data_IF_168517046288
#
_entry.id   IF_168517046288
#
_cell.length_a   1.000
_cell.length_b   1.000
_cell.length_c   1.000
_cell.angle_alpha   90.00
_cell.angle_beta   90.00
_cell.angle_gamma   90.00
#
_symmetry.space_group_name_H-M   'P 1'
#
loop_
_entity.id
_entity.type
_entity.pdbx_description
1 polymer ?
#
# COMPACT_ATOMS: atom_id res chain seq x y z
N UNK A 1 6.67 -13.30 1.37
CA UNK A 1 5.04 -13.74 0.83
C UNK A 1 4.29 -12.64 0.45
N UNK A 2 3.65 -13.03 -0.47
CA UNK A 2 2.99 -12.34 -1.43
C UNK A 2 1.36 -12.66 -1.37
N UNK A 3 0.09 -11.83 -1.12
CA UNK A 3 -1.07 -12.27 -0.98
C UNK A 3 -1.55 -11.09 -2.03
N UNK A 4 -2.51 -12.09 -2.39
CA UNK A 4 -3.39 -11.16 -3.92
C UNK A 4 -5.03 -10.83 -3.48
N UNK A 5 -5.07 -9.41 -3.80
CA UNK A 5 -6.16 -8.75 -2.94
C UNK A 5 -7.13 -9.57 -4.37
N UNK A 6 -8.21 -10.04 -3.87
CA UNK A 6 -9.54 -10.85 -4.87
C UNK A 6 -9.05 -12.58 -5.20
N UNK A 7 -8.05 -12.74 -4.80
CA UNK A 7 -7.78 -14.43 -4.85
C UNK A 7 -7.57 -14.67 -3.36
N UNK A 8 -6.85 -14.35 -2.54
CA UNK A 8 -6.47 -14.91 -1.76
C UNK A 8 -6.60 -14.25 -0.46
N UNK A 9 -7.42 -12.96 -0.63
CA UNK A 9 -7.81 -11.98 0.62
C UNK A 9 -9.60 -11.46 -0.31
N UNK A 10 -10.39 -11.14 0.59
CA UNK A 10 -11.41 -10.31 -0.06
C UNK A 10 -10.97 -8.99 0.66
N UNK A 11 -11.63 -7.85 -0.15
CA UNK A 11 -12.22 -6.45 0.53
C UNK A 11 -12.60 -6.36 1.44
N UNK A 12 -13.52 -6.98 1.94
CA UNK A 12 -14.24 -7.21 3.35
C UNK A 12 -13.40 -7.42 4.50
N UNK A 13 -12.37 -8.77 4.14
CA UNK A 13 -11.50 -9.11 4.82
C UNK A 13 -10.17 -8.10 5.49
N UNK A 14 -10.40 -7.54 4.07
CA UNK A 14 -9.08 -5.75 3.89
C UNK A 14 -9.49 -5.08 4.73
N UNK A 15 -10.90 -4.53 4.85
CA UNK A 15 -11.54 -3.51 5.57
C UNK A 15 -11.38 -3.55 6.73
N UNK A 16 -12.15 -4.86 7.09
CA UNK A 16 -11.97 -5.28 8.23
C UNK A 16 -11.02 -5.30 9.59
N UNK A 17 -9.69 -5.37 8.63
CA UNK A 17 -8.01 -5.57 9.12
C UNK A 17 -7.53 -4.17 9.07
N UNK A 18 -7.86 -2.91 8.00
CA UNK A 18 -7.40 -2.56 7.88
C UNK A 18 -7.94 -1.29 8.54
N UNK A 19 -9.80 -0.76 8.44
CA UNK A 19 -10.33 0.20 8.21
C UNK A 19 -10.38 0.61 7.65
N UNK A 20 -9.72 0.79 6.53
CA UNK A 20 -9.92 1.80 5.59
C UNK A 20 -10.58 1.25 4.29
N UNK A 21 -11.67 2.36 3.59
CA UNK A 21 -12.27 2.23 2.78
C UNK A 21 -12.14 2.60 1.28
N UNK A 22 -11.30 3.03 1.14
CA UNK A 22 -10.52 3.49 -0.04
C UNK A 22 -9.09 2.67 -0.37
N UNK A 23 -9.28 2.31 -1.96
CA UNK A 23 -8.15 1.82 -2.72
C UNK A 23 -7.16 2.20 -3.34
N UNK A 24 -5.78 1.81 -4.21
CA UNK A 24 -5.37 1.31 -3.32
C UNK A 24 -4.72 2.15 -2.25
N UNK A 25 -4.53 0.92 -1.31
CA UNK A 25 -3.46 1.48 0.23
C UNK A 25 -2.08 1.28 0.04
N UNK A 26 -1.07 1.88 0.19
CA UNK A 26 0.44 1.38 -0.02
C UNK A 26 1.02 1.28 1.16
N UNK A 27 1.53 0.60 2.13
CA UNK A 27 3.01 0.65 3.46
C UNK A 27 3.83 0.35 2.78
N UNK A 28 5.31 0.82 3.03
CA UNK A 28 6.87 0.58 3.01
C UNK A 28 6.92 0.67 4.83
N UNK A 29 7.95 -0.47 4.62
CA UNK A 29 8.20 -1.24 6.43
C UNK A 29 7.14 -0.65 7.19
N UNK A 30 6.09 -1.10 6.50
CA UNK A 30 4.70 -1.01 8.12
C UNK A 30 4.32 0.41 7.81
N UNK A 31 4.89 1.13 7.46
CA UNK A 31 4.26 2.08 7.47
C UNK A 31 2.89 3.05 6.00
N UNK A 32 2.36 3.33 6.55
CA UNK A 32 1.21 3.53 5.86
C UNK A 32 1.65 4.91 4.73
N UNK A 33 2.08 4.84 3.55
CA UNK A 33 2.17 6.10 2.36
C UNK A 33 0.90 6.64 1.60
N UNK A 34 0.01 5.54 2.19
CA UNK A 34 -1.02 6.43 0.94
C UNK A 34 -1.91 5.71 -0.22
N UNK A 35 -2.50 6.43 -0.69
CA UNK A 35 -2.79 6.40 -2.25
C UNK A 35 -1.71 6.00 -3.08
N UNK A 36 -2.19 5.83 -4.31
CA UNK A 36 -1.38 6.34 -5.55
C UNK A 36 -0.64 7.49 -5.40
N UNK A 37 -0.99 8.92 -5.44
CA UNK A 37 -0.58 9.68 -5.18
C UNK A 37 0.51 9.86 -4.41
N UNK A 38 0.30 9.63 -3.22
CA UNK A 38 1.45 9.93 -1.54
C UNK A 38 2.17 9.14 -2.26
N UNK A 39 2.03 7.69 -3.09
CA UNK A 39 3.51 6.04 -3.12
C UNK A 39 4.10 7.11 -4.55
N UNK A 40 3.91 8.10 -5.26
CA UNK A 40 4.26 9.15 -6.54
C UNK A 40 5.16 9.72 -5.84
N UNK A 41 4.23 10.74 -4.30
CA UNK A 41 5.68 11.80 -4.11
C UNK A 41 6.40 10.87 -3.11
N UNK A 42 6.23 10.13 -2.19
CA UNK A 42 7.30 9.41 -1.64
C UNK A 42 8.68 8.79 -2.45
N UNK A 43 8.35 8.11 -3.68
CA UNK A 43 8.94 7.75 -4.69
C UNK A 43 10.23 8.74 -5.23
N UNK A 44 9.76 9.84 -5.63
CA UNK A 44 10.22 11.06 -5.67
C UNK A 44 11.22 12.00 -4.80
N UNK A 45 10.97 11.32 -3.98
CA UNK A 45 11.62 12.41 -2.87
C UNK A 45 12.66 11.08 -2.11
N UNK A 46 12.60 9.67 -2.64
CA UNK A 46 13.94 9.09 -2.75
C UNK A 46 14.94 8.97 -3.45
N UNK A 47 16.31 9.41 -3.01
CA UNK A 47 17.05 9.23 -3.95
C UNK A 47 17.23 8.00 -4.78
N UNK A 48 16.96 8.22 -6.10
CA UNK A 48 17.10 7.77 -7.20
C UNK A 48 18.32 6.73 -6.96
N UNK A 49 18.76 5.28 -6.08
CA UNK A 49 20.26 4.82 -6.50
C UNK A 49 20.98 5.01 -5.67
N UNK A 50 20.70 5.01 -4.05
CA UNK A 50 22.07 4.17 -3.68
C UNK A 50 22.08 2.70 -3.69
N UNK A 51 22.93 2.74 -4.63
CA UNK A 51 23.59 1.07 -5.00
C UNK A 51 24.71 0.81 -3.86
#
# INVERSE_FOLDING_TARGET
>A
EEIVLGKDITTRSLRAVTGATTVPQVFIDGKLIGTSEALDEYLRSQPVGAK
#
